data_IF_477828092163
#
_entry.id   IF_477828092163
#
_cell.length_a   1.000
_cell.length_b   1.000
_cell.length_c   1.000
_cell.angle_alpha   90.00
_cell.angle_beta   90.00
_cell.angle_gamma   90.00
#
_symmetry.space_group_name_H-M   'P 1'
#
loop_
_entity.id
_entity.type
_entity.pdbx_description
1 polymer ?
#
# COMPACT_ATOMS: atom_id res chain seq x y z
N UNK A 1 7.51 15.92 15.19
CA UNK A 1 6.45 16.08 14.45
C UNK A 1 5.37 14.16 15.08
N UNK A 2 5.68 13.19 15.47
CA UNK A 2 5.01 11.93 15.64
C UNK A 2 4.17 12.75 17.36
N UNK A 3 5.26 13.57 18.36
CA UNK A 3 4.60 14.00 19.46
C UNK A 3 3.15 15.00 19.41
N UNK A 4 3.29 16.15 18.43
CA UNK A 4 2.44 16.74 17.71
C UNK A 4 1.40 15.91 17.14
N UNK A 5 1.24 14.74 16.10
CA UNK A 5 0.06 13.88 15.80
C UNK A 5 -0.61 13.66 16.90
N UNK A 6 0.45 12.61 18.52
CA UNK A 6 -0.78 11.89 18.96
C UNK A 6 -1.49 13.51 19.83
N UNK A 7 -0.78 14.24 20.43
CA UNK A 7 -1.43 15.52 20.62
C UNK A 7 -2.92 16.00 20.12
N UNK A 8 -3.01 15.39 18.71
CA UNK A 8 -4.12 15.84 17.86
C UNK A 8 -5.24 14.88 18.33
N UNK A 9 -4.77 13.41 18.74
CA UNK A 9 -5.70 12.72 18.53
C UNK A 9 -5.29 11.77 17.28
N UNK A 10 -4.17 11.90 16.64
CA UNK A 10 -4.09 11.46 15.53
C UNK A 10 -3.61 9.76 16.36
N UNK A 11 -4.24 8.83 15.79
CA UNK A 11 -3.57 7.69 15.83
C UNK A 11 -2.45 6.97 14.81
N UNK A 12 -1.26 6.74 15.26
CA UNK A 12 0.10 6.02 14.58
C UNK A 12 0.26 4.59 15.29
N UNK A 13 0.04 4.17 13.62
CA UNK A 13 0.15 2.33 13.58
C UNK A 13 1.53 1.99 12.94
N UNK A 14 2.20 1.38 13.41
CA UNK A 14 3.73 0.64 12.59
C UNK A 14 3.45 -0.95 12.25
N UNK A 15 4.05 -0.66 10.96
CA UNK A 15 3.69 -2.04 10.42
C UNK A 15 5.66 -2.71 10.26
N UNK A 16 5.69 -3.59 10.78
CA UNK A 16 6.73 -4.34 10.06
C UNK A 16 7.11 -4.89 8.42
N UNK A 17 8.50 -4.38 8.13
CA UNK A 17 8.76 -4.56 6.75
C UNK A 17 10.12 -5.13 6.31
N UNK A 18 10.23 -6.18 6.01
CA UNK A 18 11.83 -7.39 5.74
C UNK A 18 11.61 -6.55 4.11
N UNK A 19 12.59 -5.41 4.04
CA UNK A 19 12.71 -4.73 2.84
C UNK A 19 13.86 -5.50 2.27
N UNK A 20 14.07 -5.89 1.19
CA UNK A 20 15.14 -6.76 0.04
C UNK A 20 16.17 -5.43 -0.62
N UNK A 21 16.86 -6.02 -0.93
CA UNK A 21 18.01 -4.74 -1.28
C UNK A 21 17.26 -4.77 -3.25
N UNK A 22 16.55 -5.60 -3.64
CA UNK A 22 15.14 -4.85 -4.87
C UNK A 22 14.54 -4.09 -4.96
N UNK A 23 13.94 -3.59 -3.87
CA UNK A 23 13.25 -2.39 -3.87
C UNK A 23 13.47 -1.14 -4.43
N UNK A 24 14.89 -0.48 -5.03
CA UNK A 24 15.21 0.63 -5.50
C UNK A 24 15.71 0.04 -7.04
N UNK A 25 15.43 -1.03 -7.76
CA UNK A 25 15.32 -1.17 -8.67
C UNK A 25 15.03 -0.59 -9.80
N UNK A 26 15.55 -0.50 -11.07
CA UNK A 26 14.46 0.67 -12.18
C UNK A 26 14.25 -0.39 -12.66
N UNK A 27 12.92 0.06 -13.38
CA UNK A 27 12.08 -1.07 -14.47
C UNK A 27 12.84 -1.33 -15.45
N UNK A 28 13.91 -2.81 -15.75
CA UNK A 28 14.70 -3.09 -16.67
C UNK A 28 13.84 -3.77 -18.24
N UNK A 29 12.45 -3.60 -17.68
CA UNK A 29 11.49 -4.16 -19.08
C UNK A 29 10.84 -3.30 -19.83
N UNK A 30 11.14 -3.43 -21.16
CA UNK A 30 10.31 -2.69 -22.41
C UNK A 30 8.72 -2.93 -21.80
N UNK A 31 7.99 -3.58 -21.32
CA UNK A 31 6.99 -3.21 -20.98
C UNK A 31 6.46 -3.54 -19.15
N UNK A 32 5.98 -3.00 -18.53
CA UNK A 32 4.92 -2.96 -17.09
C UNK A 32 4.79 -4.31 -17.10
N UNK A 33 3.74 -5.03 -17.71
CA UNK A 33 3.55 -6.70 -17.68
C UNK A 33 5.17 -8.10 -17.50
N UNK A 34 5.99 -7.11 -18.52
CA UNK A 34 7.73 -7.76 -18.10
C UNK A 34 8.62 -7.50 -16.60
N UNK A 35 8.31 -6.64 -16.12
CA UNK A 35 8.69 -6.73 -14.84
C UNK A 35 8.12 -7.58 -13.59
N UNK A 36 9.38 -8.31 -13.14
CA UNK A 36 9.24 -9.31 -12.08
C UNK A 36 9.26 -8.24 -11.01
N UNK A 37 8.16 -8.08 -9.85
CA UNK A 37 8.24 -7.17 -8.78
C UNK A 37 9.07 -8.02 -7.74
N UNK A 38 9.84 -7.62 -6.98
CA UNK A 38 10.67 -8.32 -5.53
C UNK A 38 9.31 -8.95 -4.70
N UNK A 39 9.54 -9.98 -4.07
CA UNK A 39 9.05 -9.88 -3.00
C UNK A 39 9.03 -8.97 -1.74
N UNK A 40 8.18 -8.47 -1.08
CA UNK A 40 8.40 -8.19 0.30
C UNK A 40 7.72 -9.05 1.25
N UNK A 41 8.54 -9.39 2.65
CA UNK A 41 7.89 -10.09 3.77
C UNK A 41 7.53 -8.69 4.77
N UNK A 42 5.84 -9.34 4.57
CA UNK A 42 5.56 -8.65 6.25
C UNK A 42 5.07 -8.58 7.35
N UNK A 43 5.08 -8.27 8.15
CA UNK A 43 4.43 -8.62 9.53
C UNK A 43 3.74 -7.60 10.02
N UNK A 44 2.32 -7.90 10.26
CA UNK A 44 1.42 -7.37 10.52
C UNK A 44 0.72 -7.77 12.29
N UNK A 45 0.42 -7.03 13.23
CA UNK A 45 0.15 -7.51 14.31
C UNK A 45 -1.40 -7.17 14.42
N UNK A 46 -2.23 -8.19 14.90
CA UNK A 46 -3.92 -7.78 15.58
C UNK A 46 -4.27 -6.46 15.40
N UNK A 47 -3.82 -5.70 16.37
CA UNK A 47 -4.37 -4.88 16.85
C UNK A 47 -4.56 -3.28 15.23
N UNK A 48 -3.53 -3.84 14.72
CA UNK A 48 -3.76 -2.73 13.46
C UNK A 48 -4.38 -3.36 12.33
N UNK A 49 -4.85 -4.62 12.43
CA UNK A 49 -6.34 -5.05 11.24
C UNK A 49 -7.56 -4.71 12.26
N UNK A 50 -7.40 -4.74 13.24
CA UNK A 50 -8.99 -4.08 14.40
C UNK A 50 -8.72 -2.39 14.34
N UNK A 51 -7.77 -1.87 14.28
CA UNK A 51 -8.08 -0.39 13.62
C UNK A 51 -8.42 -0.45 11.90
N UNK A 52 -7.71 -1.00 11.36
CA UNK A 52 -8.85 -0.83 10.22
C UNK A 52 -10.33 -1.33 9.63
N UNK A 53 -10.28 -2.22 10.93
CA UNK A 53 -11.68 -2.91 10.97
C UNK A 53 -12.85 -1.84 11.39
N UNK A 54 -11.98 -0.81 12.23
CA UNK A 54 -13.04 -0.72 13.46
C UNK A 54 -12.98 1.44 12.85
N UNK A 55 -11.72 1.50 12.07
CA UNK A 55 -11.42 3.27 11.83
C UNK A 55 -11.06 3.32 9.81
N UNK A 56 -12.23 2.51 9.36
CA UNK A 56 -11.79 2.28 7.79
C UNK A 56 -11.30 3.84 7.15
N UNK A 57 -11.84 5.01 7.11
CA UNK A 57 -11.78 6.38 7.01
C UNK A 57 -10.49 7.09 7.33
N UNK A 58 -9.99 8.13 6.60
CA UNK A 58 -9.08 8.67 6.58
C UNK A 58 -7.52 7.95 7.08
N UNK A 59 -7.12 7.03 6.67
CA UNK A 59 -5.86 5.93 6.31
C UNK A 59 -4.94 6.80 5.69
N UNK A 60 -3.79 7.03 6.18
CA UNK A 60 -2.29 7.38 5.66
C UNK A 60 -1.29 6.69 5.67
N UNK A 61 -1.26 6.47 4.32
CA UNK A 61 0.15 5.57 4.39
C UNK A 61 1.88 6.25 4.53
N UNK A 62 2.84 6.31 5.21
CA UNK A 62 3.76 6.48 5.56
C UNK A 62 4.63 6.09 4.52
N UNK A 63 4.97 5.86 3.65
CA UNK A 63 6.04 5.07 2.34
C UNK A 63 5.13 4.26 1.22
N UNK A 64 5.94 4.18 0.29
CA UNK A 64 4.99 3.49 -0.80
C UNK A 64 5.16 1.79 -0.28
N UNK A 65 6.45 1.16 0.66
CA UNK A 65 6.20 0.09 0.87
C UNK A 65 4.80 -0.24 2.01
N UNK A 66 4.92 0.91 3.27
CA UNK A 66 3.39 0.54 3.82
C UNK A 66 2.09 0.64 3.20
N UNK A 67 1.99 1.46 2.03
CA UNK A 67 0.42 1.29 0.94
C UNK A 67 0.85 -0.10 0.44
N UNK A 68 1.87 -0.56 -0.16
CA UNK A 68 1.73 -1.78 -0.70
C UNK A 68 1.30 -3.46 0.14
N UNK A 69 1.43 -3.02 1.37
CA UNK A 69 1.22 -3.55 2.71
C UNK A 69 -0.23 -3.42 3.29
N UNK A 70 -0.84 -2.27 2.78
CA UNK A 70 -2.16 -1.74 3.89
C UNK A 70 -3.16 -2.48 2.60
N UNK A 71 -2.52 -1.97 0.91
CA UNK A 71 -3.54 -2.86 -0.12
C UNK A 71 -3.66 -4.35 -0.26
N UNK A 72 -2.30 -4.79 -0.01
CA UNK A 72 -2.47 -6.31 -0.19
C UNK A 72 -3.01 -7.31 1.45
N UNK A 73 -3.25 -6.35 2.75
CA UNK A 73 -3.71 -6.67 3.55
C UNK A 73 -5.36 -7.34 2.85
N UNK A 74 -6.07 -6.04 2.36
CA UNK A 74 -7.25 -6.10 2.06
C UNK A 74 -7.39 -7.31 0.96
N UNK A 75 -6.52 -6.95 0.16
CA UNK A 75 -6.79 -8.61 -0.56
C UNK A 75 -6.28 -10.01 0.05
N UNK A 76 -5.24 -10.27 0.62
CA UNK A 76 -5.76 -11.12 1.85
C UNK A 76 -6.75 -11.30 2.42
N UNK A 77 -7.31 -10.56 2.83
CA UNK A 77 -8.33 -10.47 3.86
C UNK A 77 -9.34 -11.20 2.60
N UNK A 78 -9.47 -10.57 1.67
CA UNK A 78 -10.75 -11.28 0.10
C UNK A 78 -10.65 -12.87 -0.17
N UNK A 79 -8.89 -13.14 -0.06
CA UNK A 79 -8.53 -14.36 -0.40
C UNK A 79 -8.79 -14.88 1.01
N UNK A 80 -9.27 -14.49 2.02
CA UNK A 80 -9.61 -15.88 3.68
C UNK A 80 -11.10 -15.64 3.12
N UNK A 81 -11.83 -14.70 2.90
CA UNK A 81 -13.21 -14.98 2.40
C UNK A 81 -13.52 -15.91 1.24
N UNK A 82 -12.62 -16.11 0.17
CA UNK A 82 -12.75 -16.98 -0.58
C UNK A 82 -12.36 -18.28 -0.47
N UNK A 83 -11.86 -18.64 1.31
CA UNK A 83 -11.31 -19.80 1.43
C UNK A 83 -9.69 -20.27 0.80
N UNK A 84 -9.25 -18.96 0.14
CA UNK A 84 -7.72 -19.93 -0.24
C UNK A 84 -7.05 -20.03 0.85
N UNK A 85 -6.60 -21.17 1.18
CA UNK A 85 -5.45 -22.12 1.92
C UNK A 85 -3.77 -20.93 1.82
N UNK A 86 -3.19 -20.52 0.74
CA UNK A 86 -2.94 -19.11 0.48
C UNK A 86 -3.05 -17.66 0.84
N UNK A 87 -3.98 -17.81 1.60
CA UNK A 87 -4.68 -16.19 1.66
C UNK A 87 -3.40 -15.22 2.15
N UNK A 88 -1.85 -15.78 2.98
CA UNK A 88 -1.14 -14.60 3.75
C UNK A 88 0.08 -14.22 2.22
N UNK A 89 -0.55 -15.19 1.08
CA UNK A 89 0.56 -14.60 -0.17
C UNK A 89 -0.16 -13.82 -1.25
N UNK A 90 0.26 -13.06 -1.30
CA UNK A 90 -0.46 -12.36 -2.84
C UNK A 90 0.43 -12.01 -3.73
N UNK A 91 0.43 -12.74 -5.63
CA UNK A 91 1.30 -11.86 -6.65
C UNK A 91 0.78 -10.91 -7.25
N UNK A 92 2.02 -11.16 -7.77
CA UNK A 92 1.94 -9.33 -8.30
C UNK A 92 1.07 -8.96 -9.23
N UNK A 93 -0.21 -9.53 -9.64
CA UNK A 93 -1.16 -9.21 -10.42
C UNK A 93 -2.49 -9.60 -9.92
N UNK A 94 -2.18 -10.64 -9.23
CA UNK A 94 -3.64 -11.16 -8.33
C UNK A 94 -4.64 -10.27 -7.55
N UNK A 95 -4.18 -8.99 -7.32
CA UNK A 95 -5.09 -8.10 -6.86
C UNK A 95 -5.96 -7.71 -8.09
N UNK A 96 -5.61 -7.46 -9.14
CA UNK A 96 -6.45 -7.56 -10.56
C UNK A 96 -7.48 -8.30 -11.29
N UNK A 97 -7.39 -9.65 -10.61
CA UNK A 97 -7.77 -10.71 -10.97
C UNK A 97 -9.31 -11.01 -9.49
N UNK A 98 -9.08 -10.79 -8.64
CA UNK A 98 -9.88 -11.19 -7.26
C UNK A 98 -11.19 -10.36 -7.21
N UNK A 99 -11.92 -10.81 -7.19
CA UNK A 99 -13.44 -9.94 -6.77
C UNK A 99 -13.49 -8.26 -5.98
N UNK A 100 -13.63 -7.73 -6.17
CA UNK A 100 -13.88 -6.47 -6.18
C UNK A 100 -15.06 -5.82 -5.21
N UNK A 101 -15.29 -6.50 -4.86
CA UNK A 101 -16.98 -6.09 -4.37
C UNK A 101 -17.18 -6.40 -2.95
N UNK A 102 -16.14 -6.63 -1.90
CA UNK A 102 -15.81 -6.15 -1.02
C UNK A 102 -15.44 -5.23 -0.16
N UNK A 103 -16.05 -4.90 0.92
CA UNK A 103 -15.68 -3.57 1.73
C UNK A 103 -14.25 -4.20 2.86
N UNK A 104 -13.50 -2.84 2.78
CA UNK A 104 -12.37 -2.83 3.89
C UNK A 104 -12.76 -3.94 5.31
N UNK A 105 -14.17 -3.48 5.69
CA UNK A 105 -14.49 -4.06 7.06
C UNK A 105 -14.90 -5.76 6.76
N UNK A 106 -15.11 -5.93 5.81
CA UNK A 106 -15.52 -7.63 5.32
C UNK A 106 -14.27 -8.27 5.15
N UNK A 107 -13.03 -7.98 4.51
CA UNK A 107 -12.39 -8.64 4.35
C UNK A 107 -11.18 -8.30 5.75
N UNK A 108 -11.39 -7.12 6.77
CA UNK A 108 -10.61 -6.94 7.87
C UNK A 108 -10.91 -8.11 8.67
N UNK A 109 -12.31 -8.39 8.91
CA UNK A 109 -13.30 -9.21 9.74
C UNK A 109 -12.57 -10.69 9.16
N UNK A 110 -12.72 -11.15 8.24
CA UNK A 110 -11.77 -11.91 7.88
C UNK A 110 -10.65 -12.72 8.12
N UNK A 111 -9.77 -11.40 7.82
CA UNK A 111 -8.51 -11.86 8.75
C UNK A 111 -8.44 -11.93 10.26
N UNK A 112 -9.03 -10.87 10.81
CA UNK A 112 -9.47 -11.83 12.23
C UNK A 112 -9.88 -13.00 12.86
N UNK A 113 -11.15 -13.37 11.69
CA UNK A 113 -11.08 -14.71 12.14
C UNK A 113 -10.35 -15.44 12.28
N UNK A 114 -9.20 -14.97 11.26
CA UNK A 114 -7.54 -16.05 11.12
C UNK A 114 -7.31 -16.16 12.55
N UNK A 115 -6.77 -14.87 12.87
CA UNK A 115 -6.46 -14.78 14.47
C UNK A 115 -6.80 -15.23 15.42
N UNK A 116 -8.32 -15.48 15.34
CA UNK A 116 -8.94 -16.09 16.37
C UNK A 116 -8.64 -17.35 16.01
N UNK A 117 -9.05 -18.30 14.77
CA UNK A 117 -8.67 -19.25 15.00
C UNK A 117 -7.01 -20.15 14.97
N UNK A 118 -6.56 -18.96 14.96
CA UNK A 118 -4.67 -19.56 14.99
C UNK A 118 -4.16 -19.08 16.71
N UNK A 119 -4.97 -18.02 17.95
CA UNK A 119 -4.55 -17.48 19.13
C UNK A 119 -3.56 -17.21 18.52
N UNK A 120 -3.49 -16.40 16.91
CA UNK A 120 -2.00 -15.70 16.61
C UNK A 120 -2.13 -13.66 16.97
N UNK A 121 -1.14 -13.21 17.54
CA UNK A 121 -1.08 -11.81 17.22
C UNK A 121 -0.45 -11.22 16.63
N UNK A 122 0.27 -11.97 15.55
CA UNK A 122 1.13 -11.68 14.44
C UNK A 122 0.77 -12.67 13.05
N UNK A 123 0.58 -11.78 12.09
CA UNK A 123 0.18 -12.15 10.77
C UNK A 123 1.37 -11.84 9.39
N UNK A 124 2.43 -13.04 9.54
CA UNK A 124 3.34 -13.27 8.41
C UNK A 124 3.07 -13.53 6.88
N UNK A 125 3.29 -12.60 6.20
CA UNK A 125 2.77 -12.56 4.79
C UNK A 125 3.87 -11.92 3.96
N UNK A 126 3.62 -12.69 3.16
CA UNK A 126 4.83 -12.16 1.55
C UNK A 126 3.43 -11.32 0.26
N UNK A 127 4.00 -10.39 -0.11
CA UNK A 127 3.54 -9.38 -1.29
C UNK A 127 4.56 -9.29 -2.48
N UNK A 128 4.02 -9.32 -3.65
CA UNK A 128 4.76 -8.95 -4.95
C UNK A 128 3.64 -7.94 -5.73
N UNK A 129 2.57 -7.16 -5.01
CA UNK A 129 1.64 -6.25 -5.26
C UNK A 129 2.23 -5.48 -6.51
N UNK A 130 2.04 -5.37 -7.65
CA UNK A 130 2.19 -4.09 -8.14
C UNK A 130 1.19 -3.18 -8.14
N UNK A 131 1.05 -1.88 -7.81
CA UNK A 131 0.12 -0.74 -7.73
C UNK A 131 0.45 -0.08 -8.84
N UNK A 132 -0.47 0.06 -10.44
CA UNK A 132 -0.29 0.73 -11.56
C UNK A 132 -1.45 1.02 -12.19
N UNK A 133 -0.99 2.50 -12.59
CA UNK A 133 -2.74 2.98 -13.53
C UNK A 133 -3.74 2.42 -13.84
N UNK A 134 -5.10 2.12 -13.27
CA UNK A 134 -6.06 1.61 -13.16
C UNK A 134 -6.28 0.82 -11.94
N UNK A 135 -5.75 0.76 -11.08
CA UNK A 135 -5.72 -0.04 -9.71
C UNK A 135 -6.54 1.07 -8.97
N UNK A 136 -7.33 0.48 -8.12
CA UNK A 136 -8.61 1.29 -6.75
C UNK A 136 -7.95 1.15 -5.81
N UNK A 137 -7.97 2.24 -4.96
CA UNK A 137 -7.41 1.83 -4.21
C UNK A 137 -8.47 1.46 -2.92
N UNK A 138 -8.04 0.42 -2.04
CA UNK A 138 -9.04 0.06 -1.23
C UNK A 138 -8.87 0.23 0.58
N UNK A 139 -7.73 1.15 0.59
CA UNK A 139 -7.54 0.61 2.22
C UNK A 139 -7.12 2.01 2.10
N UNK A 140 -6.27 2.89 1.72
CA UNK A 140 -5.49 4.36 1.98
C UNK A 140 -6.46 5.31 1.58
N UNK A 141 -6.69 6.48 1.68
CA UNK A 141 -6.93 7.40 1.49
C UNK A 141 -6.21 8.60 1.22
N UNK A 142 -4.71 8.78 1.45
CA UNK A 142 -3.65 9.33 1.29
C UNK A 142 -2.17 8.70 1.84
N UNK A 143 -1.34 9.32 0.93
CA UNK A 143 -0.07 8.79 1.30
C UNK A 143 0.80 10.45 1.24
N UNK A 144 1.86 9.47 2.60
CA UNK A 144 2.93 10.44 2.11
C UNK A 144 4.21 9.18 1.59
N UNK A 145 5.02 9.97 0.87
CA UNK A 145 6.04 9.53 -0.16
C UNK A 145 6.94 10.80 -1.00
N UNK A 146 8.14 10.20 -0.71
CA UNK A 146 9.37 10.85 -1.68
C UNK A 146 9.09 11.42 -3.12
N UNK A 147 10.04 11.96 -4.48
CA UNK A 147 9.60 11.56 -5.06
C UNK A 147 10.47 11.01 -6.00
N UNK A 148 10.18 10.41 -6.81
CA UNK A 148 10.23 8.57 -7.40
C UNK A 148 10.95 9.22 -8.53
N UNK A 149 12.60 8.34 -9.30
CA UNK A 149 12.21 8.39 -10.56
C UNK A 149 11.45 8.03 -11.45
N UNK A 150 11.57 8.85 -12.39
CA UNK A 150 11.21 8.21 -13.89
C UNK A 150 11.16 6.54 -14.24
N UNK A 151 10.50 5.84 -14.63
CA UNK A 151 10.44 4.78 -15.33
C UNK A 151 10.86 3.74 -14.26
N UNK A 152 10.16 4.22 -12.66
CA UNK A 152 10.18 2.92 -11.60
C UNK A 152 8.44 2.81 -11.01
N UNK A 153 8.39 1.56 -10.30
CA UNK A 153 7.30 0.78 -10.29
C UNK A 153 6.65 1.70 -9.55
N UNK A 154 7.16 2.72 -8.35
CA UNK A 154 7.23 3.62 -6.89
C UNK A 154 6.09 5.05 -7.82
N UNK A 155 7.08 5.43 -9.15
CA UNK A 155 6.24 6.18 -10.09
C UNK A 155 4.59 5.80 -10.27
N UNK A 156 4.92 4.73 -10.91
CA UNK A 156 3.23 4.17 -11.38
C UNK A 156 2.79 4.44 -10.16
N UNK A 157 2.73 3.61 -8.74
CA UNK A 157 2.20 3.60 -7.86
C UNK A 157 1.28 5.18 -7.54
N UNK A 158 2.35 5.95 -7.51
CA UNK A 158 1.84 7.05 -7.50
C UNK A 158 0.57 7.82 -8.60
N UNK A 159 1.14 7.95 -9.51
CA UNK A 159 0.29 8.06 -10.52
C UNK A 159 -0.86 6.87 -10.48
N UNK A 160 -0.93 6.10 -10.48
CA UNK A 160 -2.23 5.22 -9.76
C UNK A 160 -3.01 5.99 -8.77
N UNK A 161 -2.71 6.48 -8.00
CA UNK A 161 -3.26 7.29 -6.40
C UNK A 161 -3.57 8.45 -7.04
N UNK A 162 -3.23 9.38 -7.98
CA UNK A 162 -3.87 11.02 -8.09
C UNK A 162 -3.74 11.40 -9.71
N UNK A 163 -3.70 10.15 -10.51
CA UNK A 163 -4.04 10.03 -12.06
C UNK A 163 -3.33 11.58 -12.66
N UNK A 164 -3.30 11.69 -13.62
CA UNK A 164 -2.64 12.46 -14.45
C UNK A 164 -2.03 13.46 -13.89
N UNK A 165 -2.28 13.72 -12.62
CA UNK A 165 -2.31 15.55 -11.80
C UNK A 165 -0.76 14.68 -11.39
N UNK A 166 -0.32 13.71 -11.22
CA UNK A 166 1.02 13.44 -11.06
C UNK A 166 2.50 14.00 -11.95
N UNK A 167 2.14 14.31 -12.82
CA UNK A 167 2.91 15.49 -13.92
C UNK A 167 2.69 17.04 -13.29
N UNK A 168 1.82 17.32 -12.65
CA UNK A 168 1.77 18.57 -12.04
C UNK A 168 2.59 18.72 -10.92
N UNK A 169 2.69 17.65 -9.96
CA UNK A 169 3.27 17.34 -8.96
C UNK A 169 4.67 17.83 -9.15
N UNK A 170 5.17 16.84 -10.39
CA UNK A 170 7.04 16.68 -10.24
C UNK A 170 7.27 17.38 -11.27
N UNK A 171 6.43 18.29 -12.10
CA UNK A 171 6.95 19.51 -12.80
C UNK A 171 7.04 20.66 -11.78
N UNK A 172 6.25 20.98 -11.09
CA UNK A 172 6.38 21.57 -9.98
C UNK A 172 7.59 21.43 -8.72
N UNK A 173 7.99 20.01 -8.54
CA UNK A 173 9.07 19.91 -7.46
C UNK A 173 10.17 20.04 -8.50
N UNK A 174 10.58 19.83 -9.64
CA UNK A 174 11.28 19.93 -10.72
C UNK A 174 11.86 21.51 -10.83
N UNK A 175 11.07 22.34 -10.72
CA UNK A 175 11.10 24.13 -10.78
C UNK A 175 10.96 24.58 -9.56
N UNK A 176 11.28 23.88 -8.56
CA UNK A 176 11.01 24.31 -7.13
C UNK A 176 12.05 24.14 -6.12
N UNK A 177 13.26 22.84 -6.90
CA UNK A 177 14.09 22.90 -6.35
C UNK A 177 14.09 21.60 -4.87
N UNK A 178 12.95 20.64 -5.29
CA UNK A 178 12.43 19.73 -4.69
C UNK A 178 13.64 18.75 -5.08
N UNK A 179 14.47 18.31 -3.84
CA UNK A 179 15.24 17.07 -3.48
C UNK A 179 14.31 15.50 -3.71
N UNK A 180 15.15 14.76 -4.70
CA UNK A 180 14.08 13.44 -5.05
C UNK A 180 15.05 12.31 -3.81
N UNK A 181 14.01 11.05 -4.32
CA UNK A 181 14.47 9.97 -3.02
C UNK A 181 14.06 10.38 -1.74
N UNK A 182 15.67 9.58 -1.27
CA UNK A 182 15.52 10.06 -0.10
C UNK A 182 15.85 10.69 0.61
N UNK A 183 16.31 12.03 -0.03
CA UNK A 183 17.17 13.11 0.31
C UNK A 183 16.30 14.27 1.00
N UNK A 184 15.02 13.90 1.52
CA UNK A 184 14.33 14.37 2.59
C UNK A 184 12.97 15.17 2.11
N UNK A 185 12.66 15.60 0.77
CA UNK A 185 11.63 16.43 0.04
C UNK A 185 10.49 15.32 -0.04
N UNK A 186 9.54 15.14 0.48
CA UNK A 186 7.97 14.37 0.21
C UNK A 186 7.17 15.26 -0.09
N UNK A 187 5.89 14.49 -0.30
CA UNK A 187 4.45 14.79 -0.98
C UNK A 187 3.25 14.62 -0.05
N UNK A 188 2.52 15.33 0.17
CA UNK A 188 1.34 14.17 1.04
C UNK A 188 0.01 14.19 0.11
N UNK A 189 -0.08 13.34 -0.35
CA UNK A 189 -0.97 13.24 -1.70
C UNK A 189 -2.05 12.46 -1.54
N UNK A 190 -3.27 12.70 -1.96
CA UNK A 190 -4.47 12.55 -1.21
C UNK A 190 -4.69 11.08 -3.07
N UNK A 191 -5.65 10.15 -2.46
CA UNK A 191 -5.77 9.11 -3.21
C UNK A 191 -7.57 9.57 -3.97
N UNK A 192 -7.27 9.74 -5.52
CA UNK A 192 -8.96 10.00 -6.28
C UNK A 192 -9.53 9.09 -5.67
N UNK A 193 -10.62 9.37 -5.20
CA UNK A 193 -11.70 8.36 -5.43
C UNK A 193 -12.35 8.23 -7.04
N UNK A 194 -12.48 7.21 -7.42
CA UNK A 194 -13.04 6.83 -8.73
C UNK A 194 -14.15 7.76 -8.80
N UNK A 195 -14.63 8.13 -9.76
CA UNK A 195 -16.07 8.53 -10.15
C UNK A 195 -17.11 7.07 -10.04
N UNK A 196 -18.11 6.74 -9.29
CA UNK A 196 -18.60 6.12 -9.96
C UNK A 196 -20.19 6.56 -10.96
#
# INVERSE_FOLDING_TARGET
VLKALREKGITIEELTLHVGAGTFRPVKSETIGGHDMHTEHISVRREVVEHLCTHPENIIAVGTTSVRTLESLYWMGVKRILEDEDFSSLGQWEAYDLPSGYSLKESMTALLGWFDEQDAELLKAKTTIIIVPGYSYRVITAMFTNFHQPQSTLLLLVAAAIGEDWHKVYDYALTHDFRFLSYGDSSLLKVRKDKK
#
